data_IF_435674990452
#
_entry.id   IF_435674990452
#
_cell.length_a   1.000
_cell.length_b   1.000
_cell.length_c   1.000
_cell.angle_alpha   90.00
_cell.angle_beta   90.00
_cell.angle_gamma   90.00
#
_symmetry.space_group_name_H-M   'P 1'
#
loop_
_entity.id
_entity.type
_entity.pdbx_description
1 polymer ?
#
# COMPACT_ATOMS: atom_id res chain seq x y z
N UNK A 1 -11.02 9.72 0.67
CA UNK A 1 -11.26 9.06 2.43
C UNK A 1 -12.45 8.08 2.58
N UNK A 2 -12.36 7.05 3.88
CA UNK A 2 -13.27 6.20 4.02
C UNK A 2 -13.63 6.42 5.74
N UNK A 3 -14.80 5.63 6.28
CA UNK A 3 -14.72 5.27 7.50
C UNK A 3 -14.60 3.73 7.56
N UNK A 4 -14.23 3.47 8.52
CA UNK A 4 -13.86 1.73 9.02
C UNK A 4 -15.03 2.05 10.18
N UNK A 5 -15.83 0.60 10.39
CA UNK A 5 -16.58 0.62 11.68
C UNK A 5 -17.06 -0.84 11.18
N UNK A 6 -16.78 -1.47 12.52
CA UNK A 6 -17.28 -2.76 12.83
C UNK A 6 -18.41 -2.96 13.60
N UNK A 7 -19.07 -4.09 14.12
CA UNK A 7 -20.13 -4.62 14.87
C UNK A 7 -20.57 -3.81 16.36
N UNK A 8 -19.76 -3.43 16.78
CA UNK A 8 -19.88 -2.29 17.96
C UNK A 8 -19.50 -0.77 17.39
N UNK A 9 -20.14 -0.22 16.81
CA UNK A 9 -20.01 1.17 16.48
C UNK A 9 -19.48 1.93 17.28
N UNK A 10 -18.42 1.65 18.34
CA UNK A 10 -18.37 2.33 19.24
C UNK A 10 -16.61 2.88 18.35
N UNK A 11 -16.04 2.24 17.54
CA UNK A 11 -14.76 2.06 17.39
C UNK A 11 -14.74 2.38 15.47
N UNK A 12 -15.16 4.03 15.02
CA UNK A 12 -15.21 4.16 14.08
C UNK A 12 -13.92 4.96 13.41
N UNK A 13 -12.64 4.23 12.79
CA UNK A 13 -11.53 4.77 12.28
C UNK A 13 -11.54 5.28 11.34
N UNK A 14 -11.12 6.48 10.92
CA UNK A 14 -10.86 7.51 10.15
C UNK A 14 -9.69 7.01 9.08
N UNK A 15 -9.74 6.67 7.63
CA UNK A 15 -8.65 6.64 6.98
C UNK A 15 -8.98 7.93 5.91
N UNK A 16 -7.25 8.29 6.34
CA UNK A 16 -7.11 9.54 5.01
C UNK A 16 -5.32 9.24 4.25
N UNK A 17 -5.83 8.53 2.95
CA UNK A 17 -5.02 8.15 2.40
C UNK A 17 -4.24 9.79 1.20
N UNK A 18 -3.17 9.79 1.04
CA UNK A 18 -2.80 10.93 0.16
C UNK A 18 -3.40 10.81 -1.24
N UNK A 19 -3.84 12.72 -1.16
CA UNK A 19 -4.85 12.75 -2.24
C UNK A 19 -3.82 13.23 -3.64
N UNK A 20 -2.89 13.17 -3.65
CA UNK A 20 -1.59 13.24 -4.77
C UNK A 20 -1.22 12.24 -5.39
N UNK A 21 -0.79 11.89 -6.64
CA UNK A 21 -0.48 11.47 -7.59
C UNK A 21 0.51 10.48 -6.82
N UNK A 22 2.02 11.64 -6.26
CA UNK A 22 2.74 11.21 -6.04
C UNK A 22 3.01 10.68 -4.94
N UNK A 23 1.84 11.35 -3.95
CA UNK A 23 1.66 10.79 -2.26
C UNK A 23 1.15 9.10 -2.24
N UNK A 24 0.13 9.33 -3.47
CA UNK A 24 0.17 7.66 -3.76
C UNK A 24 0.85 6.48 -4.49
N UNK A 25 1.66 6.81 -5.16
CA UNK A 25 2.60 5.84 -5.58
C UNK A 25 4.01 6.15 -4.37
N UNK A 26 4.06 6.93 -3.28
CA UNK A 26 5.23 6.76 -2.34
C UNK A 26 3.90 5.47 -1.58
N UNK A 27 2.57 6.13 -0.97
CA UNK A 27 2.06 5.21 -0.32
C UNK A 27 2.26 3.70 -0.68
N UNK A 28 1.96 3.17 -2.35
CA UNK A 28 2.45 2.01 -2.41
C UNK A 28 3.57 1.35 -2.51
N UNK A 29 4.31 1.78 -2.07
CA UNK A 29 5.61 1.40 -1.05
C UNK A 29 5.40 0.57 0.59
N UNK A 30 4.26 1.15 0.79
CA UNK A 30 4.08 0.63 2.24
C UNK A 30 2.44 -0.08 2.46
N UNK A 31 1.99 0.23 1.44
CA UNK A 31 0.79 -0.78 1.32
C UNK A 31 -0.68 -0.10 0.30
N UNK A 32 -1.45 -1.00 0.11
CA UNK A 32 -2.45 -0.27 -0.52
C UNK A 32 -3.13 0.77 -0.75
N UNK A 33 -3.39 2.15 -1.52
CA UNK A 33 -3.82 3.05 -0.80
C UNK A 33 -5.24 3.24 -1.31
N UNK A 34 -5.81 2.41 -1.84
CA UNK A 34 -7.06 2.64 -2.16
C UNK A 34 -8.66 1.63 -1.28
N UNK A 35 -9.68 1.91 -1.05
CA UNK A 35 -10.65 0.88 -0.76
C UNK A 35 -11.05 0.70 -2.47
N UNK A 36 -10.73 -0.82 -2.81
CA UNK A 36 -11.52 -1.18 -4.14
C UNK A 36 -12.88 -0.47 -4.53
N UNK A 37 -13.90 -0.53 -3.32
CA UNK A 37 -15.34 -0.43 -3.71
C UNK A 37 -15.39 0.72 -3.55
N UNK A 38 -14.51 1.89 -3.30
CA UNK A 38 -14.67 3.10 -3.73
C UNK A 38 -13.84 4.20 -4.65
N UNK A 39 -13.92 3.37 -5.55
CA UNK A 39 -12.94 3.70 -6.91
C UNK A 39 -13.69 3.73 -7.96
N UNK A 40 -13.41 5.05 -8.54
CA UNK A 40 -14.22 5.66 -9.68
C UNK A 40 -13.10 5.97 -11.14
N UNK A 41 -12.97 5.09 -12.10
CA UNK A 41 -11.85 5.34 -12.71
C UNK A 41 -12.55 5.60 -14.67
N UNK A 42 -11.90 6.29 -15.37
CA UNK A 42 -12.21 6.36 -16.92
C UNK A 42 -12.38 5.51 -17.12
N UNK A 43 -12.86 4.61 -17.83
CA UNK A 43 -13.21 3.66 -19.07
C UNK A 43 -12.13 3.69 -20.17
N UNK A 44 -11.78 4.10 -20.60
CA UNK A 44 -11.67 4.79 -21.75
C UNK A 44 -9.39 4.68 -21.38
N UNK A 45 -9.03 5.52 -20.69
CA UNK A 45 -7.79 5.17 -19.74
C UNK A 45 -7.63 3.85 -19.30
N UNK A 46 -8.32 3.41 -18.86
CA UNK A 46 -8.33 1.63 -18.29
C UNK A 46 -7.82 0.75 -19.47
N UNK A 47 -8.89 1.07 -20.46
CA UNK A 47 -8.98 0.53 -21.45
C UNK A 47 -7.35 0.20 -22.29
N UNK A 48 -7.22 1.39 -22.23
CA UNK A 48 -6.13 1.43 -23.15
C UNK A 48 -4.69 1.40 -22.40
N UNK A 49 -4.90 1.68 -20.98
CA UNK A 49 -3.29 1.02 -20.06
C UNK A 49 -3.35 -0.28 -20.25
N UNK A 50 -4.15 -1.74 -20.90
CA UNK A 50 -4.35 -2.95 -21.02
C UNK A 50 -3.83 -3.56 -19.81
N UNK A 51 -3.81 -2.95 -18.31
CA UNK A 51 -3.73 -3.63 -17.22
C UNK A 51 -4.75 -4.69 -17.01
N UNK A 52 -4.40 -5.02 -16.54
CA UNK A 52 -5.15 -6.68 -16.01
C UNK A 52 -5.14 -7.16 -14.76
N UNK A 53 -6.49 -7.34 -13.77
CA UNK A 53 -6.12 -8.23 -12.44
C UNK A 53 -5.43 -9.51 -12.63
N UNK A 54 -4.17 -9.78 -12.19
CA UNK A 54 -3.69 -10.69 -11.54
C UNK A 54 -4.12 -11.86 -10.28
N UNK A 55 -4.28 -12.90 -10.85
CA UNK A 55 -4.67 -14.15 -10.00
C UNK A 55 -3.08 -14.15 -8.29
N UNK A 56 -3.89 -13.76 -7.79
CA UNK A 56 -2.86 -13.17 -6.36
C UNK A 56 -4.50 -12.81 -5.25
N UNK A 57 -3.42 -12.71 -4.02
CA UNK A 57 -4.73 -12.94 -2.76
C UNK A 57 -4.57 -11.57 -2.69
N UNK A 58 -3.44 -10.38 -3.26
CA UNK A 58 -3.92 -8.79 -3.29
C UNK A 58 -4.16 -8.45 -4.42
N UNK A 59 -4.83 -8.56 -5.02
CA UNK A 59 -5.22 -8.45 -6.54
C UNK A 59 -5.20 -7.28 -6.44
N UNK A 60 -6.09 -6.24 -6.01
CA UNK A 60 -6.06 -4.93 -5.86
C UNK A 60 -5.27 -3.96 -5.78
N UNK A 61 -3.86 -4.36 -4.75
CA UNK A 61 -3.16 -3.51 -4.78
C UNK A 61 -1.81 -3.77 -6.06
N UNK A 62 -1.68 -5.22 -6.45
CA UNK A 62 -1.02 -5.32 -7.46
C UNK A 62 -1.66 -4.76 -8.86
N UNK A 63 -2.99 -4.14 -8.91
CA UNK A 63 -3.58 -3.37 -9.86
C UNK A 63 -2.95 -1.99 -9.80
N UNK A 64 -3.28 -1.60 -8.68
CA UNK A 64 -2.73 -0.47 -8.60
C UNK A 64 -1.41 0.21 -8.27
N UNK A 65 -0.54 -0.78 -8.10
CA UNK A 65 0.62 -0.83 -8.27
C UNK A 65 0.83 -0.76 -10.22
N UNK A 66 0.08 -1.54 -10.83
CA UNK A 66 0.53 -1.71 -12.41
C UNK A 66 -0.13 -0.85 -13.10
N UNK A 67 -1.20 0.47 -12.52
CA UNK A 67 -1.88 1.18 -13.16
C UNK A 67 -1.18 2.47 -12.85
N UNK A 68 -0.35 2.48 -11.88
CA UNK A 68 0.04 3.94 -11.12
C UNK A 68 1.07 4.58 -12.68
N UNK A 69 1.81 3.70 -13.12
CA UNK A 69 1.94 4.24 -14.72
C UNK A 69 1.44 5.09 -15.80
N UNK A 70 0.61 4.15 -16.11
CA UNK A 70 -0.72 4.69 -17.14
C UNK A 70 -1.38 5.53 -16.56
N UNK A 71 -1.94 6.01 -15.39
CA UNK A 71 -3.20 6.73 -15.01
C UNK A 71 -2.45 7.70 -14.08
N UNK A 72 -3.21 9.09 -13.54
CA UNK A 72 -2.46 9.95 -12.72
C UNK A 72 -4.18 9.46 -11.55
N UNK A 73 -4.19 9.38 -10.30
CA UNK A 73 -4.53 8.80 -9.08
C UNK A 73 -4.61 10.17 -8.25
N UNK A 74 -6.33 10.02 -7.59
CA UNK A 74 -6.14 10.66 -7.12
C UNK A 74 -7.14 10.51 -5.65
N UNK A 75 -7.02 10.54 -4.26
CA UNK A 75 -7.98 10.82 -3.37
C UNK A 75 -8.88 11.89 -3.51
N UNK A 76 -10.08 11.85 -3.40
CA UNK A 76 -10.72 13.10 -2.45
C UNK A 76 -11.41 13.25 -1.15
N UNK A 77 -10.60 14.37 -0.82
CA UNK A 77 -10.47 14.88 1.09
C UNK A 77 -11.52 14.82 1.69
N UNK A 78 -12.67 13.92 1.41
CA UNK A 78 -13.75 13.48 1.90
C UNK A 78 -14.06 12.57 2.03
N UNK A 79 -14.88 12.13 3.64
CA UNK A 79 -15.39 10.54 3.84
C UNK A 79 -16.25 10.72 3.50
N UNK A 80 -16.39 9.97 2.46
CA UNK A 80 -17.38 9.70 1.50
C UNK A 80 -18.00 8.22 1.65
N UNK A 81 -17.00 7.07 1.41
CA UNK A 81 -17.32 5.81 2.04
C UNK A 81 -17.11 5.33 3.37
N UNK A 82 -18.15 4.29 3.85
CA UNK A 82 -18.27 3.70 4.85
C UNK A 82 -17.60 2.14 4.76
N UNK A 83 -16.73 1.72 4.86
CA UNK A 83 -16.16 0.11 5.01
C UNK A 83 -16.39 -0.33 6.20
N UNK A 84 -17.41 -1.11 6.46
CA UNK A 84 -17.62 -1.97 6.67
C UNK A 84 -16.66 -3.47 7.32
N UNK A 85 -16.10 -3.30 8.52
CA UNK A 85 -15.43 -5.03 8.94
C UNK A 85 -16.53 -5.70 9.29
N UNK A 86 -16.21 -6.85 9.06
CA UNK A 86 -17.15 -7.95 9.85
C UNK A 86 -16.06 -9.68 10.02
N UNK A 87 -15.95 -9.84 10.89
CA UNK A 87 -14.72 -11.51 11.25
C UNK A 87 -14.55 -11.93 10.23
N UNK A 88 -15.92 -12.91 9.24
CA UNK A 88 -15.97 -13.94 8.44
C UNK A 88 -14.96 -13.10 6.82
N UNK A 89 -14.68 -11.65 7.15
CA UNK A 89 -14.42 -11.20 5.80
C UNK A 89 -13.40 -11.84 5.17
N UNK A 90 -12.71 -12.26 3.56
CA UNK A 90 -12.12 -12.43 3.32
C UNK A 90 -10.50 -11.92 3.35
N UNK A 91 -10.15 -10.24 3.72
CA UNK A 91 -8.90 -9.47 4.55
C UNK A 91 -8.90 -9.93 6.12
N UNK A 92 -9.67 -11.08 6.74
CA UNK A 92 -9.53 -11.82 7.72
C UNK A 92 -9.04 -13.18 8.25
N UNK A 93 -10.05 -13.88 6.83
CA UNK A 93 -9.71 -15.21 7.00
C UNK A 93 -8.51 -15.58 6.34
N UNK A 94 -8.37 -14.83 5.13
CA UNK A 94 -6.72 -15.53 4.60
C UNK A 94 -5.29 -14.21 4.60
N UNK A 95 -5.54 -13.56 6.03
CA UNK A 95 -4.53 -12.74 6.37
C UNK A 95 -3.27 -13.38 5.88
N UNK A 96 -2.55 -14.01 6.39
CA UNK A 96 -1.16 -14.71 5.57
C UNK A 96 -0.68 -14.76 4.69
N UNK A 97 -2.39 -15.22 3.58
CA UNK A 97 -1.51 -14.93 2.40
C UNK A 97 -1.68 -14.06 1.29
N UNK A 98 -2.74 -13.07 1.64
CA UNK A 98 -2.41 -11.65 1.70
C UNK A 98 -1.11 -11.10 2.21
N UNK A 99 -0.81 -11.35 3.42
CA UNK A 99 0.38 -10.97 3.42
C UNK A 99 1.49 -10.89 3.10
N UNK A 100 1.63 -12.12 2.64
CA UNK A 100 2.60 -12.66 1.21
C UNK A 100 2.42 -12.37 0.23
N UNK A 101 1.29 -12.17 -0.28
CA UNK A 101 1.53 -11.83 -1.93
C UNK A 101 1.53 -9.91 -1.48
N UNK A 102 1.03 -9.22 -0.81
CA UNK A 102 1.51 -7.97 -0.55
C UNK A 102 3.08 -7.61 -0.28
N UNK A 103 3.88 -8.78 -0.03
CA UNK A 103 5.05 -8.70 0.32
C UNK A 103 5.92 -8.90 -0.87
N UNK A 104 5.32 -9.87 -1.86
CA UNK A 104 5.71 -10.30 -2.60
C UNK A 104 6.08 -8.49 -3.36
N UNK A 105 4.66 -7.67 -3.60
CA UNK A 105 4.81 -6.54 -4.40
C UNK A 105 5.31 -5.23 -3.79
N UNK A 106 5.91 -5.67 -2.37
CA UNK A 106 6.56 -4.61 -1.96
C UNK A 106 7.94 -4.81 -2.31
N UNK A 107 8.23 -5.69 -2.69
CA UNK A 107 9.72 -6.46 -2.77
C UNK A 107 10.01 -6.28 -4.47
N UNK A 108 9.23 -6.07 -4.95
CA UNK A 108 9.25 -6.27 -6.79
C UNK A 108 9.27 -4.53 -6.84
N UNK A 109 8.22 -3.87 -6.28
CA UNK A 109 8.26 -2.53 -6.01
C UNK A 109 9.52 -1.67 -5.73
N UNK A 110 10.33 -2.25 -4.83
CA UNK A 110 11.02 -1.58 -4.37
C UNK A 110 12.68 -1.68 -4.82
N UNK A 111 12.68 -2.98 -5.77
CA UNK A 111 13.49 -3.05 -6.18
C UNK A 111 13.93 -2.79 -7.61
N UNK A 112 12.77 -2.75 -8.58
CA UNK A 112 12.03 -2.16 -9.33
C UNK A 112 12.52 -0.45 -9.76
N UNK A 113 11.65 0.26 -8.79
CA UNK A 113 11.81 1.41 -8.29
C UNK A 113 12.91 2.20 -7.81
N UNK A 114 13.47 1.71 -6.95
CA UNK A 114 14.57 1.90 -5.79
C UNK A 114 15.74 1.36 -6.09
N UNK A 115 15.89 0.01 -6.43
CA UNK A 115 17.12 -0.84 -6.67
C UNK A 115 17.09 -1.36 -5.02
N UNK A 116 16.28 -1.39 -4.41
CA UNK A 116 16.22 -2.13 -3.26
C UNK A 116 16.33 -3.28 -3.57
N UNK A 117 17.03 -4.66 -3.06
CA UNK A 117 17.10 -6.09 -2.70
C UNK A 117 16.71 -6.16 -1.00
N UNK A 118 15.79 -7.03 -1.19
CA UNK A 118 15.46 -7.09 0.58
C UNK A 118 16.06 -8.99 0.67
N UNK A 119 16.48 -9.02 2.15
CA UNK A 119 16.48 -10.01 2.32
C UNK A 119 14.96 -10.62 2.67
N UNK A 120 14.60 -12.04 3.08
CA UNK A 120 13.59 -12.62 3.09
C UNK A 120 13.02 -11.80 4.14
N UNK A 121 13.90 -11.85 5.60
CA UNK A 121 13.71 -11.43 6.81
C UNK A 121 13.52 -9.93 7.05
N UNK A 122 14.13 -9.18 6.16
CA UNK A 122 13.93 -7.85 6.05
C UNK A 122 12.87 -7.21 5.23
N UNK A 123 12.29 -8.10 4.66
CA UNK A 123 10.93 -8.07 3.89
C UNK A 123 9.64 -8.40 4.62
N UNK A 124 9.73 -9.63 5.76
CA UNK A 124 8.86 -9.90 6.49
C UNK A 124 8.60 -8.70 7.24
N UNK A 125 9.76 -8.43 8.16
CA UNK A 125 9.59 -7.36 8.97
C UNK A 125 8.92 -5.59 8.10
N UNK A 126 9.35 -5.52 7.00
CA UNK A 126 8.96 -4.54 6.10
C UNK A 126 7.65 -4.43 6.15
N UNK A 127 6.92 -5.62 5.59
CA UNK A 127 5.23 -5.93 5.35
C UNK A 127 4.52 -6.01 6.82
N UNK A 128 5.02 -6.79 7.74
CA UNK A 128 4.39 -6.52 8.63
C UNK A 128 4.66 -4.79 9.57
N UNK A 129 5.01 -4.10 9.28
CA UNK A 129 4.94 -3.30 9.95
C UNK A 129 4.17 -2.13 9.42
N UNK A 130 4.08 -2.34 7.98
CA UNK A 130 3.40 -1.34 7.13
C UNK A 130 1.97 -1.74 6.83
N UNK A 131 1.59 -2.91 7.05
CA UNK A 131 0.46 -4.01 6.45
C UNK A 131 -0.35 -3.48 8.39
N UNK A 132 0.18 -3.58 9.63
CA UNK A 132 0.40 -3.53 11.09
C UNK A 132 0.03 -4.95 11.77
N UNK A 133 0.22 -5.86 10.36
CA UNK A 133 0.08 -7.30 11.24
C UNK A 133 1.14 -8.13 12.47
N UNK A 134 0.67 -8.76 13.16
CA UNK A 134 1.68 -9.59 14.27
C UNK A 134 2.27 -8.32 14.78
N UNK A 135 3.20 -8.56 15.51
CA UNK A 135 3.96 -8.11 17.21
C UNK A 135 5.56 -8.35 16.16
N UNK A 136 6.37 -6.89 16.48
CA UNK A 136 7.85 -7.00 16.10
C UNK A 136 8.26 -7.15 17.49
N UNK A 137 9.76 -7.36 17.38
CA UNK A 137 10.35 -7.50 18.74
C UNK A 137 11.42 -5.94 18.62
N UNK A 138 11.99 -5.71 20.05
CA UNK A 138 12.90 -4.35 19.71
C UNK A 138 13.94 -4.18 18.96
N UNK A 139 14.73 -5.60 18.53
CA UNK A 139 15.47 -5.94 17.39
C UNK A 139 14.95 -5.36 15.94
N UNK A 140 13.61 -5.98 15.88
CA UNK A 140 13.07 -5.98 14.42
C UNK A 140 12.46 -4.33 13.84
N UNK A 141 12.22 -3.83 15.24
CA UNK A 141 12.33 -2.37 15.15
C UNK A 141 13.37 -1.39 14.83
N UNK A 142 14.47 -1.88 15.05
CA UNK A 142 16.13 -1.20 14.93
C UNK A 142 16.12 -1.81 13.61
N UNK A 143 16.32 -3.14 12.75
CA UNK A 143 16.10 -3.24 11.47
C UNK A 143 15.25 -2.70 10.85
N UNK A 144 13.99 -2.63 10.95
CA UNK A 144 13.05 -1.59 10.21
C UNK A 144 12.98 -0.35 9.97
N UNK A 145 13.55 0.42 11.06
CA UNK A 145 14.39 1.59 11.02
C UNK A 145 15.55 2.00 9.91
N UNK A 146 16.79 0.68 9.78
CA UNK A 146 17.41 0.34 8.91
C UNK A 146 16.60 0.78 7.36
N UNK A 147 16.03 0.00 7.24
CA UNK A 147 15.49 0.06 5.96
C UNK A 147 14.75 1.01 5.37
N UNK A 148 14.02 2.14 6.51
CA UNK A 148 13.70 3.57 5.95
C UNK A 148 14.76 4.38 5.79
N UNK A 149 15.80 4.77 6.46
CA UNK A 149 16.88 4.92 6.27
C UNK A 149 17.73 4.73 4.82
N UNK A 150 17.66 3.50 4.20
CA UNK A 150 18.45 2.62 3.10
C UNK A 150 17.11 3.05 2.05
N UNK A 151 15.94 2.90 2.31
CA UNK A 151 15.10 3.66 1.21
C UNK A 151 14.81 5.35 1.02
N UNK A 152 15.15 5.60 1.80
CA UNK A 152 15.63 7.38 1.99
C UNK A 152 16.86 7.35 0.87
N UNK A 153 17.57 7.22 1.50
CA UNK A 153 19.25 7.16 0.89
C UNK A 153 19.07 6.70 -1.30
N UNK A 154 18.62 5.46 -1.30
CA UNK A 154 18.18 5.11 -2.94
C UNK A 154 16.85 5.86 -3.44
N UNK A 155 15.97 6.57 -2.63
CA UNK A 155 15.26 7.83 -3.12
C UNK A 155 15.83 8.52 -3.94
N UNK A 156 17.14 8.95 -2.95
CA UNK A 156 17.49 10.42 -2.71
C UNK A 156 19.01 10.36 -4.10
N UNK A 157 19.32 8.60 -4.43
CA UNK A 157 20.04 8.60 -5.63
C UNK A 157 19.29 8.26 -6.83
N UNK A 158 18.11 8.00 -7.18
CA UNK A 158 16.96 8.00 -8.05
C UNK A 158 16.38 8.98 -8.49
N UNK A 159 15.87 9.49 -7.52
CA UNK A 159 15.11 10.79 -7.91
C UNK A 159 13.89 9.82 -8.25
N UNK A 160 13.16 9.14 -7.88
CA UNK A 160 12.15 7.91 -8.02
C UNK A 160 10.77 8.89 -7.70
N UNK A 161 10.79 9.64 -6.65
CA UNK A 161 9.72 10.59 -5.51
C UNK A 161 10.55 11.47 -5.24
N UNK A 162 9.30 12.28 -5.41
CA UNK A 162 9.57 13.66 -4.91
C UNK A 162 9.82 13.75 -3.23
N UNK A 163 11.09 14.43 -2.76
CA UNK A 163 11.48 14.15 -1.46
C UNK A 163 10.71 14.89 -0.62
N UNK A 164 10.47 16.17 -1.19
CA UNK A 164 9.01 16.79 -0.37
C UNK A 164 8.08 16.81 0.42
N UNK A 165 7.49 15.40 -0.16
CA UNK A 165 6.65 14.62 0.49
C UNK A 165 6.37 13.66 2.05
N UNK A 166 8.19 13.20 2.16
CA UNK A 166 8.58 12.66 3.44
C UNK A 166 8.38 13.63 4.47
N UNK A 167 8.46 15.06 4.18
CA UNK A 167 8.64 16.05 5.61
C UNK A 167 7.07 16.90 6.02
N UNK A 168 6.38 16.42 5.42
CA UNK A 168 4.67 16.71 5.67
C UNK A 168 4.25 15.55 6.69
#
# INVERSE_FOLDING_TARGET
YYTMFGPDDARKQKIQDPTTHEGIRIQMLFGCPFAMSAVMMRSEAFRCSGVQFRDTMAEDYQFWVDLSDHMHMANIPEHLFFYRRWENQLSTSQLDRQTLSAQAIQRDLLRTTLGMTLTDEESRIYTQMNLRVGTLRRDELTTYRGLLKRLYRANSERRAYDCLLYTS
#
